data_IF_818335687512
#
_entry.id   IF_818335687512
#
_cell.length_a   1.000
_cell.length_b   1.000
_cell.length_c   1.000
_cell.angle_alpha   90.00
_cell.angle_beta   90.00
_cell.angle_gamma   90.00
#
_symmetry.space_group_name_H-M   'P 1'
#
loop_
_entity.id
_entity.type
_entity.pdbx_description
1 polymer ?
#
# COMPACT_ATOMS: atom_id res chain seq x y z
N UNK A 1 -6.86 19.71 11.54
CA UNK A 1 -6.30 18.60 12.45
C UNK A 1 -7.30 19.16 13.85
N UNK A 2 -7.64 17.99 14.67
CA UNK A 2 -8.23 17.54 15.87
C UNK A 2 -6.97 18.19 16.88
N UNK A 3 -7.28 18.92 18.18
CA UNK A 3 -6.41 19.11 19.14
C UNK A 3 -6.29 18.17 20.17
N UNK A 4 -6.69 17.14 20.09
CA UNK A 4 -6.14 15.91 20.92
C UNK A 4 -6.56 14.76 20.54
N UNK A 5 -5.56 13.35 20.72
CA UNK A 5 -6.04 12.56 19.62
C UNK A 5 -6.79 11.44 20.81
N UNK A 6 -7.45 10.93 19.60
CA UNK A 6 -8.42 9.82 19.57
C UNK A 6 -8.86 9.16 20.57
N UNK A 7 -9.27 9.07 21.78
CA UNK A 7 -9.28 7.68 22.70
C UNK A 7 -8.94 6.16 22.15
N UNK A 8 -8.34 5.45 23.14
CA UNK A 8 -8.17 4.54 23.08
C UNK A 8 -9.30 3.81 23.92
N UNK A 9 -9.98 2.81 23.03
CA UNK A 9 -10.89 1.78 24.12
C UNK A 9 -10.29 0.95 24.71
N UNK A 10 -10.49 0.59 25.78
CA UNK A 10 -9.81 -0.45 27.04
C UNK A 10 -8.34 0.09 27.34
N UNK A 11 -7.51 -0.34 26.04
CA UNK A 11 -6.45 -0.20 26.43
C UNK A 11 -5.51 1.23 26.29
N UNK A 12 -5.14 1.53 27.19
CA UNK A 12 -4.15 2.70 27.74
C UNK A 12 -2.74 3.12 27.38
N UNK A 13 -2.20 2.02 28.22
CA UNK A 13 -0.84 1.95 27.94
C UNK A 13 -0.22 0.36 27.18
N UNK A 14 0.85 0.97 26.32
CA UNK A 14 0.96 -0.32 25.30
C UNK A 14 2.46 -0.14 25.48
N UNK A 15 3.01 -1.42 25.87
CA UNK A 15 4.56 -1.56 26.39
C UNK A 15 5.23 -2.37 24.77
N UNK A 16 6.44 -2.75 24.68
CA UNK A 16 7.08 -3.70 23.84
C UNK A 16 8.06 -4.71 24.11
N UNK A 17 7.95 -5.85 24.08
CA UNK A 17 9.27 -6.88 24.61
C UNK A 17 10.46 -6.43 23.85
N UNK A 18 11.65 -5.76 24.64
CA UNK A 18 12.71 -5.33 24.40
C UNK A 18 14.03 -6.73 24.84
N UNK A 19 15.30 -6.32 24.69
CA UNK A 19 16.21 -6.98 25.30
C UNK A 19 15.86 -8.43 25.69
N UNK A 20 15.18 -9.26 24.65
CA UNK A 20 15.52 -10.66 24.70
C UNK A 20 16.19 -11.40 24.48
N UNK A 21 16.38 -12.41 24.54
CA UNK A 21 17.26 -12.93 24.23
C UNK A 21 16.52 -14.76 23.22
N UNK A 22 16.02 -14.26 22.30
CA UNK A 22 14.89 -15.15 21.63
C UNK A 22 15.58 -16.73 20.87
N UNK A 23 14.33 -17.45 21.93
CA UNK A 23 14.84 -19.29 21.63
C UNK A 23 13.53 -19.39 21.07
N UNK A 24 14.07 -19.99 19.28
CA UNK A 24 13.25 -21.04 18.75
C UNK A 24 12.89 -22.21 19.52
N UNK A 25 11.48 -21.97 19.67
CA UNK A 25 10.88 -23.03 20.60
C UNK A 25 9.97 -24.13 19.65
N UNK A 26 9.41 -23.42 18.90
CA UNK A 26 8.44 -24.23 18.00
C UNK A 26 9.68 -23.97 16.18
N UNK A 27 9.27 -25.11 15.84
CA UNK A 27 10.09 -25.32 14.06
C UNK A 27 9.42 -24.02 13.29
N UNK A 28 7.78 -23.50 13.49
CA UNK A 28 7.04 -22.89 13.22
C UNK A 28 7.08 -21.69 13.75
N UNK A 29 7.23 -20.58 13.90
CA UNK A 29 6.63 -19.58 14.53
C UNK A 29 7.37 -18.15 14.75
N UNK A 30 7.54 -17.54 13.21
CA UNK A 30 8.06 -16.24 13.63
C UNK A 30 9.29 -16.73 13.10
N UNK A 31 10.10 -15.49 13.66
CA UNK A 31 11.76 -14.97 13.54
C UNK A 31 12.48 -14.50 14.74
N UNK A 32 13.96 -14.35 14.72
CA UNK A 32 14.32 -13.96 15.55
C UNK A 32 14.08 -12.06 15.86
N UNK A 33 13.84 -11.70 14.57
CA UNK A 33 12.98 -9.91 14.52
C UNK A 33 12.43 -9.92 15.70
N UNK A 34 11.17 -10.91 15.42
CA UNK A 34 9.94 -11.43 16.46
C UNK A 34 10.03 -11.34 17.56
N UNK A 35 11.26 -12.27 18.10
CA UNK A 35 11.36 -12.95 19.26
C UNK A 35 10.82 -14.25 19.56
N UNK A 36 10.00 -14.97 18.19
CA UNK A 36 9.30 -16.48 18.29
C UNK A 36 8.46 -16.45 19.16
N UNK A 37 7.46 -15.78 19.27
CA UNK A 37 6.63 -15.58 20.42
C UNK A 37 5.63 -17.14 20.16
N UNK A 38 5.14 -17.53 21.27
CA UNK A 38 4.40 -19.14 21.68
C UNK A 38 3.22 -19.01 21.07
N UNK A 39 2.76 -19.81 20.29
CA UNK A 39 1.02 -19.66 20.37
C UNK A 39 -0.13 -19.19 21.54
N UNK A 40 0.68 -19.55 22.94
CA UNK A 40 0.42 -18.96 23.71
C UNK A 40 0.01 -17.45 24.01
N UNK A 41 1.72 -16.83 24.02
CA UNK A 41 1.51 -15.80 23.98
C UNK A 41 1.32 -14.60 22.46
N UNK A 42 0.91 -15.46 22.02
CA UNK A 42 -0.19 -14.69 20.79
C UNK A 42 -1.39 -15.15 21.16
N UNK A 43 -2.28 -16.13 21.50
CA UNK A 43 -3.31 -16.15 21.98
C UNK A 43 -3.86 -14.76 23.61
N UNK A 44 -2.53 -15.11 24.40
CA UNK A 44 -2.68 -14.04 25.21
C UNK A 44 -2.89 -12.33 24.90
N UNK A 45 -2.49 -12.40 23.40
CA UNK A 45 -1.93 -10.69 23.22
C UNK A 45 -3.24 -10.01 22.52
N UNK A 46 -4.19 -11.34 22.51
CA UNK A 46 -5.45 -10.75 21.87
C UNK A 46 -6.72 -10.38 22.84
N UNK A 47 -5.81 -10.51 24.33
CA UNK A 47 -7.12 -10.51 25.27
C UNK A 47 -6.64 -8.77 25.71
N UNK A 48 -7.24 -8.01 25.62
CA UNK A 48 -7.26 -6.41 25.95
C UNK A 48 -7.23 -6.28 27.19
N UNK A 49 -6.28 -5.49 27.58
CA UNK A 49 -6.50 -5.12 28.80
C UNK A 49 -6.01 -3.65 29.00
N UNK A 50 -6.04 -2.89 30.34
CA UNK A 50 -5.58 -1.40 30.00
C UNK A 50 -4.33 -1.03 29.71
N UNK A 51 -3.38 -2.44 30.27
CA UNK A 51 -1.88 -1.93 29.87
C UNK A 51 -1.25 -3.43 29.68
N UNK A 52 -0.58 -3.40 28.47
CA UNK A 52 -0.21 -4.63 27.69
C UNK A 52 1.78 -4.42 27.39
N UNK A 53 1.99 -5.66 27.58
CA UNK A 53 3.49 -5.80 26.55
C UNK A 53 3.36 -7.03 25.39
N UNK A 54 3.83 -6.58 24.42
CA UNK A 54 3.41 -7.37 23.34
C UNK A 54 4.85 -7.89 22.57
N UNK A 55 4.78 -8.95 21.92
CA UNK A 55 5.86 -8.71 20.62
C UNK A 55 5.55 -7.60 19.52
N UNK A 56 6.61 -7.27 18.95
CA UNK A 56 6.11 -6.43 18.00
C UNK A 56 7.31 -6.07 17.14
N UNK A 57 8.06 -7.30 16.84
CA UNK A 57 9.88 -6.71 16.17
C UNK A 57 10.32 -5.80 17.20
N UNK A 58 11.39 -5.94 16.55
CA UNK A 58 12.91 -5.03 17.45
C UNK A 58 12.74 -5.90 18.92
N UNK A 59 12.61 -7.06 18.79
CA UNK A 59 12.92 -7.63 20.63
C UNK A 59 14.28 -7.53 21.01
N UNK A 60 15.89 -7.41 20.12
CA UNK A 60 16.50 -7.49 20.51
C UNK A 60 17.09 -5.86 20.69
N UNK A 61 17.95 -5.42 21.69
CA UNK A 61 18.12 -4.14 21.92
C UNK A 61 16.81 -3.26 22.39
N UNK A 62 17.25 -2.11 23.19
CA UNK A 62 16.46 -1.40 23.73
C UNK A 62 15.57 -0.24 22.87
N UNK A 63 15.77 -0.13 21.54
CA UNK A 63 15.60 1.29 20.96
C UNK A 63 15.45 0.01 19.45
N UNK A 64 14.45 0.69 18.57
CA UNK A 64 14.16 -0.34 17.19
C UNK A 64 14.67 0.86 16.44
N UNK A 65 15.14 -0.13 15.63
CA UNK A 65 16.36 0.24 14.75
C UNK A 65 18.31 0.69 15.13
N UNK A 66 18.09 0.47 16.20
CA UNK A 66 19.73 -0.07 17.24
C UNK A 66 19.75 -0.85 17.24
N UNK A 67 20.79 -1.67 16.51
CA UNK A 67 20.91 -3.15 16.95
C UNK A 67 19.82 -4.05 16.62
N UNK A 68 19.51 -4.42 16.27
CA UNK A 68 17.90 -4.73 16.71
C UNK A 68 17.82 -5.54 15.46
N UNK A 69 18.96 -5.78 14.31
CA UNK A 69 18.60 -6.57 13.25
C UNK A 69 17.50 -5.60 11.95
N UNK A 70 17.25 -4.51 11.99
CA UNK A 70 16.52 -3.18 11.08
C UNK A 70 17.95 -2.44 11.35
N UNK A 71 18.51 -2.27 11.15
CA UNK A 71 19.65 -1.47 12.07
C UNK A 71 19.38 0.29 10.64
N UNK A 72 19.64 1.20 11.70
CA UNK A 72 19.48 2.60 11.09
C UNK A 72 20.71 3.69 11.29
N UNK A 73 21.04 3.90 10.85
CA UNK A 73 22.02 5.14 11.13
C UNK A 73 21.45 6.05 12.11
N UNK A 74 22.64 6.19 13.23
CA UNK A 74 22.38 6.96 14.54
C UNK A 74 21.75 8.57 14.01
N UNK A 75 22.62 9.10 13.32
CA UNK A 75 22.03 10.41 12.75
C UNK A 75 20.90 10.39 11.80
N UNK A 76 20.41 9.01 11.36
CA UNK A 76 18.62 9.61 11.05
C UNK A 76 18.07 8.64 12.21
N UNK A 77 18.62 8.00 12.95
CA UNK A 77 17.54 7.18 14.30
C UNK A 77 17.29 8.54 15.13
N UNK A 78 17.92 9.55 15.21
CA UNK A 78 17.79 10.82 16.04
C UNK A 78 16.60 11.54 15.33
N UNK A 79 17.17 11.77 13.74
CA UNK A 79 15.25 12.56 13.00
C UNK A 79 14.08 11.68 13.03
N UNK A 80 14.49 10.92 13.22
CA UNK A 80 13.01 9.66 13.61
C UNK A 80 12.56 9.81 15.13
N UNK A 81 13.38 10.45 15.72
CA UNK A 81 12.34 10.49 16.98
C UNK A 81 12.21 12.16 17.89
N UNK A 82 12.28 12.65 16.22
CA UNK A 82 11.46 13.78 16.04
C UNK A 82 10.13 13.87 15.91
N UNK A 83 9.53 14.76 17.19
CA UNK A 83 7.97 14.83 16.84
C UNK A 83 7.32 15.20 16.19
N UNK A 84 6.27 15.02 15.35
CA UNK A 84 5.36 15.58 14.36
C UNK A 84 4.14 15.24 14.28
N UNK A 85 3.24 16.02 14.11
CA UNK A 85 1.79 15.35 13.90
C UNK A 85 1.61 14.67 12.74
N UNK A 86 2.44 14.38 11.56
CA UNK A 86 1.66 14.04 10.42
C UNK A 86 3.48 13.22 10.02
N UNK A 87 3.18 12.52 9.34
CA UNK A 87 4.14 12.02 8.18
C UNK A 87 3.63 11.33 7.18
N UNK A 88 4.48 10.94 6.42
CA UNK A 88 4.47 10.12 4.89
C UNK A 88 5.89 9.02 4.97
N UNK A 89 5.34 7.89 4.95
CA UNK A 89 6.25 6.99 4.80
C UNK A 89 6.32 6.06 3.57
N UNK A 90 7.61 5.30 3.55
CA UNK A 90 7.12 4.36 2.16
C UNK A 90 8.23 3.58 2.06
N UNK A 91 8.69 1.80 1.37
CA UNK A 91 9.81 1.67 1.17
C UNK A 91 9.88 0.83 0.27
N UNK A 92 11.72 0.81 -0.55
CA UNK A 92 11.88 -0.14 -1.88
C UNK A 92 12.83 -1.19 -1.03
N UNK A 93 12.77 -1.93 -1.00
CA UNK A 93 13.32 -3.59 -0.86
C UNK A 93 13.70 -4.36 -1.77
N UNK A 94 14.91 -4.71 -1.99
CA UNK A 94 15.71 -5.29 -3.32
C UNK A 94 15.81 -4.29 -4.61
N UNK A 95 15.77 -3.63 -4.44
CA UNK A 95 15.18 -2.56 -5.94
C UNK A 95 13.88 -2.86 -6.34
N UNK A 96 13.14 -3.57 -5.95
CA UNK A 96 12.22 -3.66 -6.34
C UNK A 96 11.08 -2.72 -7.15
N UNK A 97 11.07 -1.63 -7.03
CA UNK A 97 10.48 -0.18 -7.62
C UNK A 97 11.07 0.93 -8.41
N UNK A 98 10.46 2.03 -8.92
CA UNK A 98 11.19 3.10 -8.96
C UNK A 98 10.17 4.12 -8.07
N UNK A 99 11.25 4.70 -7.31
CA UNK A 99 10.63 6.08 -6.43
C UNK A 99 10.07 6.71 -6.98
N UNK A 100 8.82 7.26 -6.39
CA UNK A 100 8.04 8.21 -7.70
C UNK A 100 7.33 9.03 -6.45
N UNK A 101 7.50 10.52 -7.20
CA UNK A 101 7.82 11.91 -6.20
C UNK A 101 6.09 12.35 -6.31
N UNK A 102 6.14 12.63 -4.83
CA UNK A 102 4.85 12.86 -4.17
C UNK A 102 4.43 14.31 -5.18
N UNK A 103 3.36 14.69 -5.50
CA UNK A 103 2.69 15.81 -6.14
C UNK A 103 1.46 16.73 -5.27
N UNK A 104 1.22 17.63 -5.95
CA UNK A 104 0.18 18.12 -5.53
C UNK A 104 0.21 18.59 -3.90
N UNK A 105 1.61 18.62 -3.23
CA UNK A 105 1.61 19.07 -1.89
C UNK A 105 1.62 20.53 -1.40
N UNK A 106 1.00 20.70 -0.83
CA UNK A 106 0.78 22.43 -0.60
C UNK A 106 2.10 22.60 0.57
N UNK A 107 2.70 24.01 0.45
CA UNK A 107 3.70 24.35 0.82
C UNK A 107 3.70 24.62 2.44
N UNK A 108 2.17 24.47 2.85
CA UNK A 108 1.95 23.69 4.46
C UNK A 108 2.87 22.34 4.92
N UNK A 109 2.37 21.51 3.62
CA UNK A 109 2.62 20.08 4.27
C UNK A 109 4.33 19.95 3.97
N UNK A 110 4.43 20.53 2.91
CA UNK A 110 6.23 20.41 2.79
C UNK A 110 6.88 21.37 3.80
N UNK A 111 6.55 21.96 4.83
CA UNK A 111 7.20 22.50 5.55
C UNK A 111 6.90 21.74 6.87
N UNK A 112 5.98 21.14 7.15
CA UNK A 112 5.42 20.36 8.41
C UNK A 112 5.15 19.27 7.88
N UNK A 113 5.50 18.08 7.33
CA UNK A 113 5.14 17.12 6.90
C UNK A 113 6.40 16.14 6.61
N UNK A 114 7.40 15.58 7.21
CA UNK A 114 8.34 14.28 6.74
C UNK A 114 7.80 13.80 5.69
N UNK A 115 8.45 12.85 4.39
CA UNK A 115 8.35 12.12 3.80
C UNK A 115 9.59 11.14 4.20
N UNK A 116 8.95 10.07 4.40
CA UNK A 116 10.30 9.08 4.69
C UNK A 116 10.06 7.65 3.82
N UNK A 117 11.49 7.60 3.16
CA UNK A 117 11.75 6.55 2.25
C UNK A 117 12.54 5.53 2.84
N UNK A 118 11.66 4.45 3.26
CA UNK A 118 13.15 3.34 4.10
C UNK A 118 13.64 2.20 2.73
N UNK A 119 14.96 2.37 2.72
CA UNK A 119 15.48 0.93 1.34
C UNK A 119 16.66 0.12 2.15
N UNK A 120 16.83 -0.27 1.45
CA UNK A 120 18.07 -1.50 1.87
C UNK A 120 19.24 -0.88 1.29
N UNK A 121 20.72 -1.89 1.55
CA UNK A 121 21.56 -1.54 1.15
C UNK A 121 21.92 -1.56 -0.84
N UNK A 122 21.00 -2.88 -1.09
CA UNK A 122 21.13 -2.80 -2.21
C UNK A 122 20.16 -1.79 -3.13
N UNK A 123 19.27 -1.39 -2.71
CA UNK A 123 18.39 -0.15 -3.65
C UNK A 123 19.04 1.53 -3.35
N UNK A 124 19.97 1.21 -2.40
CA UNK A 124 20.96 2.27 -2.00
C UNK A 124 21.91 2.52 -3.13
N UNK A 125 22.48 1.50 -3.16
CA UNK A 125 24.10 1.30 -4.28
C UNK A 125 22.96 1.53 -5.60
N UNK A 126 21.94 0.90 -6.25
CA UNK A 126 21.29 1.09 -7.34
C UNK A 126 21.25 3.10 -7.00
N UNK A 127 20.59 3.72 -6.49
CA UNK A 127 20.08 5.25 -6.44
C UNK A 127 21.64 6.01 -6.48
N UNK A 128 22.61 5.36 -6.08
CA UNK A 128 23.99 6.10 -5.66
C UNK A 128 24.34 6.06 -7.41
N UNK A 129 25.09 5.08 -7.68
CA UNK A 129 25.02 4.79 -9.55
C UNK A 129 24.03 5.60 -10.11
N UNK A 130 22.75 5.85 -10.32
CA UNK A 130 21.99 6.88 -11.03
C UNK A 130 22.42 7.98 -10.58
N UNK A 131 22.76 8.44 -9.95
CA UNK A 131 23.12 9.91 -9.52
C UNK A 131 22.07 10.45 -8.96
N UNK A 132 20.75 9.97 -8.44
CA UNK A 132 19.73 9.97 -8.02
C UNK A 132 19.44 10.87 -6.52
N UNK A 133 20.65 10.41 -5.93
CA UNK A 133 20.26 10.88 -4.38
C UNK A 133 21.21 12.20 -4.38
N UNK A 134 20.62 13.22 -3.58
CA UNK A 134 21.37 14.53 -3.32
C UNK A 134 22.72 14.34 -2.32
N UNK A 135 23.00 15.42 -1.93
CA UNK A 135 24.31 15.51 -0.48
C UNK A 135 23.24 15.43 0.43
N UNK A 136 22.21 15.39 0.89
CA UNK A 136 21.40 15.63 1.93
C UNK A 136 20.72 13.99 1.97
N UNK A 137 20.80 13.28 1.84
CA UNK A 137 20.01 11.75 1.60
C UNK A 137 18.47 11.82 0.89
N UNK A 138 18.39 12.76 -0.05
CA UNK A 138 17.23 13.27 -0.55
C UNK A 138 16.88 12.48 -2.12
N UNK A 139 15.69 12.36 -2.09
CA UNK A 139 15.28 12.26 -3.38
C UNK A 139 13.54 13.43 -3.79
N UNK A 140 13.92 14.57 -4.12
CA UNK A 140 12.67 14.98 -3.77
C UNK A 140 12.30 15.40 -3.02
N UNK A 141 10.92 14.63 -2.40
CA UNK A 141 10.09 15.08 -1.22
C UNK A 141 10.63 14.31 -0.19
N UNK A 142 11.43 12.86 -0.71
CA UNK A 142 11.82 12.01 0.43
C UNK A 142 12.78 12.27 0.72
N UNK A 143 13.00 12.20 2.46
CA UNK A 143 14.62 11.54 2.64
C UNK A 143 14.68 10.25 3.01
N UNK A 144 15.88 9.58 2.09
CA UNK A 144 16.24 8.32 2.05
C UNK A 144 16.46 7.97 3.87
N UNK A 145 15.92 6.92 4.27
CA UNK A 145 16.89 6.23 5.78
C UNK A 145 17.16 4.29 5.12
N UNK A 146 18.27 4.80 5.26
CA UNK A 146 18.97 3.41 5.04
C UNK A 146 19.22 2.24 5.56
N UNK A 147 18.52 1.03 5.34
CA UNK A 147 18.35 0.02 6.18
C UNK A 147 19.37 -1.07 6.66
N UNK A 148 19.89 -1.48 7.51
CA UNK A 148 21.15 -2.37 7.74
C UNK A 148 20.60 -3.52 8.04
N UNK A 149 21.03 -4.46 7.75
CA UNK A 149 21.18 -5.82 8.78
C UNK A 149 19.87 -6.39 8.74
N UNK A 150 18.92 -6.34 7.53
CA UNK A 150 17.87 -6.91 7.21
C UNK A 150 17.57 -8.09 7.65
N UNK A 151 16.09 -8.26 8.75
CA UNK A 151 16.05 -9.19 9.61
C UNK A 151 15.45 -10.59 8.35
N UNK A 152 15.07 -10.37 7.78
CA UNK A 152 14.63 -11.63 6.49
C UNK A 152 15.38 -11.50 5.18
N UNK A 153 15.47 -12.64 4.50
CA UNK A 153 16.20 -12.81 3.05
C UNK A 153 14.78 -12.77 1.90
N UNK A 154 13.54 -12.61 2.76
CA UNK A 154 12.53 -11.84 1.60
C UNK A 154 12.29 -10.77 1.70
N UNK A 155 12.42 -9.57 0.43
CA UNK A 155 12.48 -8.21 0.65
C UNK A 155 10.92 -7.68 0.84
N UNK A 156 10.14 -8.49 0.74
CA UNK A 156 8.66 -8.19 1.07
C UNK A 156 8.15 -8.01 2.18
N UNK A 157 8.85 -9.20 2.71
CA UNK A 157 8.73 -9.59 4.26
C UNK A 157 9.51 -8.14 5.06
N UNK A 158 10.65 -7.51 4.40
CA UNK A 158 11.33 -6.28 5.19
C UNK A 158 10.93 -5.25 4.79
N UNK A 159 9.86 -5.13 3.97
CA UNK A 159 9.22 -3.66 3.64
C UNK A 159 7.92 -4.27 4.56
N UNK A 160 7.51 -5.37 5.03
CA UNK A 160 6.36 -4.93 6.47
C UNK A 160 6.52 -4.39 7.38
N UNK A 161 8.34 -4.25 7.57
CA UNK A 161 8.82 -3.32 9.33
C UNK A 161 8.28 -2.07 9.30
N UNK A 162 8.59 -1.44 8.14
CA UNK A 162 8.50 0.07 7.89
C UNK A 162 6.63 0.37 7.59
N UNK A 163 6.10 -0.76 7.20
CA UNK A 163 4.51 -0.60 6.65
C UNK A 163 3.85 -0.74 8.13
N UNK A 164 4.06 -1.78 9.10
CA UNK A 164 3.19 -1.71 9.98
C UNK A 164 4.15 -1.64 11.60
N UNK A 165 4.68 -1.19 11.54
CA UNK A 165 6.26 -0.61 12.09
C UNK A 165 6.62 0.58 12.67
N UNK A 166 5.40 1.70 12.42
CA UNK A 166 6.14 2.94 11.73
C UNK A 166 6.24 3.27 13.74
N UNK A 167 4.80 3.16 14.16
CA UNK A 167 5.01 3.46 15.46
C UNK A 167 6.01 3.00 16.61
N UNK A 168 6.81 1.86 15.86
CA UNK A 168 8.33 1.47 16.60
C UNK A 168 8.64 2.30 16.55
N UNK A 169 9.09 2.93 14.86
CA UNK A 169 10.36 3.40 14.83
C UNK A 169 10.25 5.07 14.43
N UNK A 170 9.10 5.52 14.84
CA UNK A 170 8.28 7.04 14.48
C UNK A 170 7.67 7.12 15.84
N UNK A 171 8.46 6.89 17.33
CA UNK A 171 7.51 6.97 18.38
C UNK A 171 6.73 8.31 18.76
N UNK A 172 7.16 9.07 18.23
CA UNK A 172 6.80 10.46 18.87
C UNK A 172 5.69 11.03 17.30
N UNK A 173 5.34 10.31 16.81
CA UNK A 173 4.62 10.59 15.45
C UNK A 173 2.63 10.57 15.98
N UNK A 174 1.88 11.15 15.45
CA UNK A 174 0.68 11.33 15.81
C UNK A 174 0.05 10.60 14.75
N UNK A 175 0.19 11.31 13.45
CA UNK A 175 -0.80 10.54 12.16
C UNK A 175 0.89 10.21 10.98
N UNK A 176 0.15 8.65 10.38
CA UNK A 176 1.07 8.33 9.36
C UNK A 176 -0.15 7.87 8.06
N UNK A 177 0.80 8.61 7.16
CA UNK A 177 -0.01 7.90 5.87
C UNK A 177 1.37 6.83 5.11
N UNK A 178 1.02 5.59 5.26
CA UNK A 178 1.68 4.42 4.31
C UNK A 178 1.15 4.75 3.06
N UNK A 179 2.38 4.39 1.96
CA UNK A 179 2.23 4.86 0.50
C UNK A 179 3.08 3.55 0.16
N UNK A 180 2.68 2.46 -0.56
CA UNK A 180 3.74 1.34 -0.92
C UNK A 180 4.50 2.23 -2.64
N UNK A 181 5.66 1.40 -2.33
CA UNK A 181 6.69 1.90 -3.01
C UNK A 181 6.23 2.28 -4.58
N UNK A 182 5.33 1.32 -5.36
CA UNK A 182 4.59 1.56 -6.51
C UNK A 182 3.68 2.73 -7.06
N UNK A 183 3.44 3.20 -5.72
CA UNK A 183 2.10 4.14 -5.91
C UNK A 183 2.88 6.22 -5.27
N UNK A 184 2.44 6.44 -6.39
CA UNK A 184 2.51 8.22 -6.41
C UNK A 184 1.15 8.50 -5.66
N UNK A 185 1.77 9.32 -4.25
CA UNK A 185 1.18 10.49 -3.71
C UNK A 185 0.47 11.52 -4.45
N UNK A 186 -0.96 12.21 -5.01
CA UNK A 186 -0.81 13.20 -5.72
C UNK A 186 -2.11 14.23 -5.30
N UNK A 187 -2.14 13.47 -3.59
CA UNK A 187 -3.19 14.61 -3.24
C UNK A 187 -2.47 15.18 -1.37
N UNK A 188 -2.51 16.38 -1.42
CA UNK A 188 -1.74 16.65 0.11
C UNK A 188 -2.35 15.82 1.34
N UNK A 189 -1.11 15.71 2.19
CA UNK A 189 -1.73 14.77 3.31
C UNK A 189 -2.41 15.30 4.40
N UNK A 190 -2.73 15.84 4.58
CA UNK A 190 -3.56 16.47 5.21
C UNK A 190 -5.21 16.30 4.79
N UNK A 191 -5.78 16.30 3.56
CA UNK A 191 -6.65 16.16 3.32
C UNK A 191 -6.73 14.78 2.94
N UNK A 192 -6.15 13.79 3.04
CA UNK A 192 -5.96 12.66 3.28
C UNK A 192 -6.53 12.08 4.08
N UNK A 193 -5.95 12.93 5.56
CA UNK A 193 -6.33 12.18 6.71
C UNK A 193 -7.98 13.15 7.19
N UNK A 194 -7.73 14.16 6.72
CA UNK A 194 -9.66 15.03 6.59
C UNK A 194 -10.61 14.11 6.30
N UNK A 195 -10.33 13.78 4.84
CA UNK A 195 -11.45 12.57 4.38
C UNK A 195 -11.70 11.20 5.20
N UNK A 196 -10.65 10.86 5.49
CA UNK A 196 -10.72 9.11 5.71
C UNK A 196 -10.19 8.52 7.11
N UNK A 197 -9.79 9.81 8.11
CA UNK A 197 -10.16 9.75 9.63
C UNK A 197 -10.86 10.69 10.03
N UNK A 198 -10.78 12.06 9.97
CA UNK A 198 -11.13 13.09 10.60
C UNK A 198 -12.72 13.17 10.43
N UNK A 199 -12.83 13.35 9.12
CA UNK A 199 -14.75 13.31 8.80
C UNK A 199 -15.47 12.33 9.25
N UNK A 200 -14.40 10.91 8.74
CA UNK A 200 -14.93 9.55 9.62
C UNK A 200 -15.23 8.64 10.70
N UNK A 201 -14.45 10.27 12.13
CA UNK A 201 -14.59 9.47 13.26
C UNK A 201 -13.55 8.58 13.62
N UNK A 202 -12.67 8.09 12.43
CA UNK A 202 -12.06 7.02 12.75
C UNK A 202 -10.74 7.34 12.94
N UNK A 203 -9.87 6.45 13.57
CA UNK A 203 -8.65 6.15 13.73
C UNK A 203 -7.76 5.37 12.89
N UNK A 204 -8.15 4.60 12.22
CA UNK A 204 -7.56 3.49 11.53
C UNK A 204 -8.24 3.75 9.68
N UNK A 205 -7.55 3.77 8.59
CA UNK A 205 -8.24 3.59 7.07
C UNK A 205 -7.35 2.85 6.56
N UNK A 206 -8.17 2.21 5.84
CA UNK A 206 -7.22 1.05 4.52
C UNK A 206 -8.61 0.74 3.25
N UNK A 207 -8.29 0.78 2.43
CA UNK A 207 -8.84 0.47 1.14
C UNK A 207 -8.91 -1.11 1.56
N UNK A 208 -10.29 -1.35 0.64
CA UNK A 208 -10.47 -2.98 0.60
C UNK A 208 -9.95 -3.05 -0.83
N UNK A 209 -9.57 -4.50 -1.24
CA UNK A 209 -8.91 -4.94 -2.17
C UNK A 209 -10.12 -4.64 -3.40
N UNK A 210 -9.94 -4.38 -4.60
CA UNK A 210 -10.68 -4.10 -5.86
C UNK A 210 -11.52 -5.20 -6.36
N UNK A 211 -11.51 -6.46 -5.93
CA UNK A 211 -11.61 -7.28 -6.95
C UNK A 211 -11.97 -8.84 -5.96
N UNK A 212 -11.39 -9.18 -4.83
CA UNK A 212 -11.36 -10.28 -4.25
C UNK A 212 -11.75 -9.59 -2.60
N UNK A 213 -12.85 -10.49 -2.00
CA UNK A 213 -13.29 -9.82 -0.80
C UNK A 213 -12.96 -10.91 0.15
N UNK A 214 -13.15 -11.98 -0.04
CA UNK A 214 -13.47 -13.19 0.78
C UNK A 214 -11.57 -13.78 1.12
N UNK A 215 -10.69 -13.68 2.40
CA UNK A 215 -9.82 -14.53 2.75
C UNK A 215 -9.21 -15.69 2.14
N UNK A 216 -10.21 -16.19 2.17
CA UNK A 216 -9.97 -18.09 1.23
C UNK A 216 -9.97 -17.82 -0.73
N UNK A 217 -10.75 -16.94 -1.44
CA UNK A 217 -10.57 -16.48 -2.45
C UNK A 217 -9.35 -15.56 -2.48
N UNK A 218 -8.41 -14.86 -1.90
CA UNK A 218 -7.26 -14.77 -1.84
C UNK A 218 -6.67 -15.21 -1.68
N UNK A 219 -6.53 -16.37 -0.89
CA UNK A 219 -5.53 -17.46 -0.58
C UNK A 219 -5.46 -17.83 -2.27
N UNK A 220 -6.35 -18.52 -2.58
CA UNK A 220 -6.08 -19.50 -3.93
C UNK A 220 -5.98 -18.44 -4.80
N UNK A 221 -5.84 -17.05 -4.79
CA UNK A 221 -5.53 -16.21 -6.09
C UNK A 221 -3.92 -15.99 -5.60
N UNK A 222 -3.99 -16.70 -4.63
CA UNK A 222 -1.84 -16.21 -3.97
C UNK A 222 -1.27 -17.46 -4.70
N UNK A 223 -1.50 -18.58 -4.72
CA UNK A 223 -1.47 -19.70 -4.77
C UNK A 223 -1.00 -19.60 -6.51
N UNK A 224 -2.53 -19.65 -6.80
CA UNK A 224 -2.55 -19.24 -8.44
C UNK A 224 -1.16 -18.41 -9.27
N UNK A 225 -1.54 -17.54 -8.34
CA UNK A 225 0.05 -16.30 -8.96
C UNK A 225 1.59 -16.66 -8.39
N UNK A 226 1.20 -18.10 -7.85
CA UNK A 226 2.87 -18.51 -7.00
C UNK A 226 3.54 -17.20 -6.12
N UNK A 227 2.67 -16.29 -5.63
CA UNK A 227 2.79 -15.76 -5.05
C UNK A 227 3.74 -16.16 -3.49
N UNK A 228 3.38 -17.12 -3.08
CA UNK A 228 4.20 -17.88 -2.13
C UNK A 228 3.95 -19.19 -1.96
N UNK A 229 4.27 -20.12 -1.74
CA UNK A 229 4.64 -21.49 -1.32
C UNK A 229 3.12 -22.29 -0.67
N UNK A 230 2.90 -22.96 -1.91
CA UNK A 230 1.51 -23.09 -1.58
C UNK A 230 0.65 -24.06 -0.27
N UNK A 231 1.83 -24.58 0.18
CA UNK A 231 1.64 -25.75 1.49
C UNK A 231 1.74 -24.56 2.74
N UNK A 232 2.20 -23.39 2.26
CA UNK A 232 2.65 -22.16 3.58
C UNK A 232 1.37 -21.43 3.80
N UNK A 233 0.60 -21.37 2.83
CA UNK A 233 -0.49 -21.04 2.15
C UNK A 233 -1.62 -21.32 2.91
N UNK A 234 -1.70 -22.71 2.76
CA UNK A 234 -2.31 -23.87 2.83
C UNK A 234 -2.69 -24.15 4.35
N UNK A 235 -1.45 -23.58 5.32
CA UNK A 235 -1.59 -23.91 6.75
C UNK A 235 -1.86 -22.92 7.19
N UNK A 236 -1.37 -21.52 6.75
CA UNK A 236 -1.99 -20.49 7.70
C UNK A 236 -3.27 -20.38 7.23
N UNK A 237 -3.76 -20.72 6.54
CA UNK A 237 -5.82 -20.60 5.97
C UNK A 237 -6.35 -21.61 6.74
N UNK A 238 -5.87 -23.50 6.78
CA UNK A 238 -6.21 -23.92 8.35
C UNK A 238 -6.36 -23.53 9.22
N UNK A 239 -4.87 -22.74 9.41
CA UNK A 239 -4.86 -22.35 11.17
C UNK A 239 -6.18 -21.28 11.46
N UNK A 240 -5.92 -20.69 10.67
CA UNK A 240 -7.27 -19.58 10.72
C UNK A 240 -8.75 -20.01 10.56
N UNK A 241 -9.08 -21.19 10.29
CA UNK A 241 -10.28 -21.97 9.74
C UNK A 241 -10.60 -22.60 11.04
N UNK A 242 -9.40 -23.45 11.90
CA UNK A 242 -9.73 -23.51 13.12
C UNK A 242 -9.79 -22.94 14.22
N UNK A 243 -9.18 -21.53 14.34
CA UNK A 243 -9.56 -20.51 14.90
C UNK A 243 -10.60 -19.81 14.79
N UNK A 244 -11.76 -20.26 14.23
CA UNK A 244 -13.20 -20.05 13.72
C UNK A 244 -13.39 -18.52 12.39
N UNK A 245 -12.06 -18.74 11.49
CA UNK A 245 -12.39 -17.91 10.18
C UNK A 245 -13.31 -18.29 9.65
N UNK A 246 -14.12 -17.65 9.05
CA UNK A 246 -15.58 -18.30 8.45
C UNK A 246 -15.52 -17.21 7.23
N UNK A 247 -16.38 -17.76 6.14
CA UNK A 247 -15.98 -17.05 4.30
C UNK A 247 -16.40 -15.69 4.86
N UNK A 248 -16.69 -14.61 3.83
CA UNK A 248 -16.42 -13.16 4.58
C UNK A 248 -18.66 -13.19 4.56
N UNK A 249 -18.91 -12.39 4.73
CA UNK A 249 -20.12 -12.44 4.66
C UNK A 249 -20.54 -10.78 4.92
N UNK A 250 -22.10 -10.57 4.66
CA UNK A 250 -22.44 -8.80 5.20
C UNK A 250 -23.08 -8.82 6.55
N UNK A 251 -23.05 -9.97 7.09
CA UNK A 251 -23.07 -9.86 8.68
C UNK A 251 -21.64 -9.37 9.46
N UNK A 252 -20.91 -9.16 8.72
CA UNK A 252 -19.24 -8.24 8.75
C UNK A 252 -19.30 -6.73 8.84
N UNK A 253 -20.58 -6.23 8.34
CA UNK A 253 -20.59 -4.78 8.12
C UNK A 253 -20.86 -3.92 9.31
N UNK A 254 -20.02 -2.90 9.31
CA UNK A 254 -19.77 -2.22 8.41
C UNK A 254 -18.69 -2.65 7.81
N UNK A 255 -17.48 -3.24 7.45
CA UNK A 255 -16.45 -3.85 7.51
C UNK A 255 -17.08 -4.39 6.27
N UNK A 256 -16.33 -3.69 4.60
CA UNK A 256 -17.19 -4.22 3.55
C UNK A 256 -16.18 -5.31 3.27
N UNK A 257 -14.96 -5.79 3.35
CA UNK A 257 -14.50 -6.95 2.71
C UNK A 257 -13.27 -7.87 4.20
N UNK A 258 -13.28 -9.11 4.03
CA UNK A 258 -12.32 -9.77 4.88
C UNK A 258 -10.59 -9.11 4.18
N UNK A 259 -10.38 -8.53 2.92
CA UNK A 259 -9.21 -8.91 1.91
C UNK A 259 -8.69 -7.16 2.20
N UNK A 260 -7.54 -6.40 2.37
CA UNK A 260 -7.37 -4.82 2.48
C UNK A 260 -6.51 -4.78 1.18
N UNK A 261 -7.12 -3.98 0.50
CA UNK A 261 -5.72 -3.30 -0.34
C UNK A 261 -4.96 -2.38 0.23
N UNK A 262 -3.37 -3.24 0.82
CA UNK A 262 -2.95 -2.59 2.18
C UNK A 262 -1.68 -1.94 1.21
N UNK A 263 -1.85 -1.31 -0.05
CA UNK A 263 -0.82 -0.24 -0.48
C UNK A 263 -1.15 0.82 -0.12
N UNK A 264 -1.86 1.31 0.70
CA UNK A 264 -2.49 2.60 1.64
C UNK A 264 -2.53 2.40 3.38
N UNK A 265 -2.12 3.14 3.74
CA UNK A 265 -2.54 2.85 5.22
C UNK A 265 -2.74 4.26 5.88
N UNK A 266 -3.66 4.64 6.48
CA UNK A 266 -3.87 5.72 7.09
C UNK A 266 -4.24 6.09 8.73
N UNK A 267 -3.64 6.27 9.56
CA UNK A 267 -3.62 5.95 10.91
C UNK A 267 -3.39 6.86 11.76
N UNK A 268 -3.81 6.86 12.64
CA UNK A 268 -3.52 7.97 13.97
C UNK A 268 -2.88 6.91 15.04
N UNK A 269 -1.57 7.36 15.74
CA UNK A 269 -0.76 6.39 16.26
C UNK A 269 -1.52 6.26 17.84
N UNK A 270 -1.99 5.83 18.21
CA UNK A 270 -3.25 5.51 19.92
C UNK A 270 -3.18 3.91 20.19
N UNK A 271 -2.63 3.42 21.28
CA UNK A 271 -2.66 2.24 21.79
C UNK A 271 -3.12 1.15 21.01
N UNK A 272 -4.61 1.39 20.79
CA UNK A 272 -5.30 -0.17 20.20
C UNK A 272 -4.59 0.15 18.62
N UNK A 273 -4.57 1.04 18.00
CA UNK A 273 -4.26 1.07 16.47
C UNK A 273 -2.65 0.24 15.96
N UNK A 274 -1.97 0.62 17.13
CA UNK A 274 -0.42 0.46 17.26
C UNK A 274 -0.74 -1.27 18.02
N UNK A 275 -1.39 -1.73 18.19
CA UNK A 275 -1.51 -3.04 19.24
C UNK A 275 -2.44 -3.80 17.97
N UNK A 276 -2.97 -3.40 16.99
CA UNK A 276 -3.63 -3.57 15.87
C UNK A 276 -2.24 -4.19 14.80
N UNK A 277 -1.95 -2.95 14.46
CA UNK A 277 -0.62 -3.25 13.68
C UNK A 277 0.58 -4.66 13.88
N UNK A 278 1.00 -4.50 15.54
CA UNK A 278 1.85 -5.31 15.98
C UNK A 278 1.64 -7.05 16.08
N UNK A 279 0.21 -7.07 15.93
CA UNK A 279 -0.48 -8.15 16.03
C UNK A 279 -0.72 -8.48 14.32
N UNK A 280 -0.82 -7.76 13.67
CA UNK A 280 -1.04 -7.75 12.00
C UNK A 280 0.80 -8.31 11.93
N UNK A 281 1.51 -7.57 12.20
CA UNK A 281 3.18 -8.01 11.49
C UNK A 281 3.23 -9.18 12.36
N UNK A 282 3.08 -9.59 13.56
CA UNK A 282 3.31 -11.18 14.16
C UNK A 282 2.60 -11.96 13.58
N UNK A 283 1.41 -11.63 12.77
CA UNK A 283 0.79 -13.03 11.58
C UNK A 283 1.37 -13.21 10.40
N UNK A 284 2.04 -11.97 9.94
CA UNK A 284 2.73 -11.98 8.66
C UNK A 284 4.23 -12.80 8.93
N UNK A 285 5.11 -12.43 10.46
CA UNK A 285 6.20 -12.74 10.95
C UNK A 285 6.23 -14.38 10.73
N UNK A 286 4.48 -14.49 11.47
CA UNK A 286 4.97 -16.03 11.95
C UNK A 286 4.55 -16.76 10.63
N UNK A 287 3.26 -16.62 9.82
CA UNK A 287 2.74 -17.75 8.86
C UNK A 287 4.01 -16.98 7.15
N UNK A 288 2.62 -16.36 6.45
CA UNK A 288 3.70 -15.69 4.61
C UNK A 288 3.37 -14.56 5.09
N UNK A 289 4.14 -13.35 4.42
CA UNK A 289 4.63 -12.16 3.74
C UNK A 289 2.91 -11.45 3.43
N UNK A 290 2.36 -12.55 2.72
CA UNK A 290 1.09 -12.05 2.60
C UNK A 290 0.00 -11.19 3.46
N UNK A 291 0.16 -10.23 4.09
CA UNK A 291 -0.30 -9.30 4.58
C UNK A 291 -1.80 -9.19 4.76
N UNK A 292 -2.42 -9.72 3.50
CA UNK A 292 -3.67 -9.46 3.32
C UNK A 292 -4.30 -11.18 3.92
N UNK A 293 -3.98 -12.04 4.09
CA UNK A 293 -4.23 -13.28 4.25
C UNK A 293 -4.41 -13.18 5.71
N UNK A 294 -3.59 -12.08 6.48
CA UNK A 294 -4.05 -11.81 8.30
C UNK A 294 -4.45 -10.83 8.56
N UNK A 295 -5.06 -10.49 7.89
CA UNK A 295 -5.98 -8.65 8.27
C UNK A 295 -7.05 -9.22 9.39
N UNK A 296 -7.39 -10.34 8.08
CA UNK A 296 -9.25 -10.56 8.81
C UNK A 296 -9.14 -11.14 10.08
N UNK A 297 -8.25 -11.78 10.24
CA UNK A 297 -8.35 -13.02 11.32
C UNK A 297 -7.88 -11.80 12.88
N UNK A 298 -6.79 -10.63 12.65
CA UNK A 298 -6.32 -9.77 13.51
C UNK A 298 -7.50 -8.89 13.72
N UNK A 299 -8.24 -8.29 12.99
CA UNK A 299 -9.08 -7.57 12.90
C UNK A 299 -10.22 -7.69 13.51
N UNK A 300 -11.02 -9.14 13.57
CA UNK A 300 -11.74 -9.79 13.86
C UNK A 300 -11.59 -10.36 15.61
N UNK A 301 -10.69 -10.81 15.89
CA UNK A 301 -10.06 -10.81 17.11
C UNK A 301 -10.28 -9.84 18.21
N UNK A 302 -10.12 -8.71 17.30
CA UNK A 302 -9.33 -7.46 17.96
C UNK A 302 -11.28 -6.38 18.23
N UNK A 303 -11.65 -6.41 17.25
CA UNK A 303 -13.11 -6.06 17.50
C UNK A 303 -13.61 -6.55 18.04
N UNK A 304 -14.16 -8.33 18.18
CA UNK A 304 -14.59 -8.89 19.31
C UNK A 304 -14.16 -8.74 20.42
N UNK A 305 -13.14 -7.88 20.83
CA UNK A 305 -12.55 -7.28 22.64
C UNK A 305 -13.16 -5.78 22.79
N UNK A 306 -13.01 -5.04 22.07
CA UNK A 306 -12.68 -3.75 21.79
C UNK A 306 -13.99 -3.16 21.49
N UNK A 307 -14.88 -1.95 21.55
CA UNK A 307 -15.41 -1.21 20.82
C UNK A 307 -14.52 -0.09 19.69
N UNK A 308 -14.02 -0.82 18.86
CA UNK A 308 -13.17 -0.29 17.97
C UNK A 308 -13.36 -0.96 16.37
N UNK A 309 -13.27 0.08 15.51
CA UNK A 309 -13.12 -0.05 14.20
C UNK A 309 -12.74 0.71 13.27
N UNK A 310 -12.15 -0.16 12.00
CA UNK A 310 -12.00 0.37 11.05
C UNK A 310 -12.22 1.28 9.82
N UNK A 311 -12.17 2.34 9.25
CA UNK A 311 -12.63 2.64 7.94
C UNK A 311 -11.98 2.20 6.72
N UNK A 312 -13.06 1.04 6.15
CA UNK A 312 -12.62 0.56 5.22
C UNK A 312 -13.26 0.84 3.51
N UNK A 313 -12.73 1.62 3.32
CA UNK A 313 -13.18 2.97 1.75
C UNK A 313 -12.78 1.56 0.78
N UNK A 314 -13.22 2.56 -0.22
CA UNK A 314 -13.30 1.86 -1.35
C UNK A 314 -11.98 1.51 -2.19
N UNK A 315 -11.63 0.69 -3.12
CA UNK A 315 -10.48 1.04 -3.76
C UNK A 315 -10.69 2.33 -5.10
N UNK A 316 -11.87 2.64 -5.41
CA UNK A 316 -11.99 4.01 -6.55
C UNK A 316 -11.69 5.54 -5.73
N UNK A 317 -12.14 4.80 -4.36
CA UNK A 317 -11.67 6.19 -3.54
C UNK A 317 -9.84 6.57 -3.47
N UNK A 318 -9.66 5.51 -3.13
CA UNK A 318 -7.79 5.42 -2.86
C UNK A 318 -7.58 5.99 -4.34
N UNK A 319 -7.67 5.15 -5.96
CA UNK A 319 -7.12 5.88 -6.69
C UNK A 319 -7.33 7.26 -7.00
N UNK A 320 -8.28 8.49 -6.39
CA UNK A 320 -8.59 9.66 -5.77
C UNK A 320 -7.03 10.08 -5.57
N UNK A 321 -6.31 9.81 -4.52
CA UNK A 321 -5.35 10.18 -3.93
C UNK A 321 -3.79 9.70 -4.29
N UNK A 322 -4.20 8.73 -5.01
CA UNK A 322 -2.33 7.89 -5.84
C UNK A 322 -2.31 7.03 -6.83
N UNK A 323 -1.51 7.08 -7.47
CA UNK A 323 -1.48 6.82 -8.92
C UNK A 323 -0.78 5.86 -8.72
N UNK A 324 -0.90 4.57 -9.26
CA UNK A 324 -0.18 3.07 -9.78
C UNK A 324 0.68 3.22 -10.47
N UNK A 325 1.86 3.44 -10.54
CA UNK A 325 3.08 2.91 -11.24
C UNK A 325 3.21 1.42 -11.57
N UNK A 326 3.83 0.88 -12.65
CA UNK A 326 4.31 -0.55 -12.88
C UNK A 326 5.36 -0.85 -12.18
N UNK A 327 5.81 -2.25 -11.72
CA UNK A 327 6.74 -2.52 -11.21
C UNK A 327 7.88 -2.32 -12.11
N UNK A 328 9.20 -2.03 -11.41
CA UNK A 328 10.61 -2.46 -12.03
C UNK A 328 10.84 -3.13 -13.68
N UNK A 329 10.35 -4.54 -12.93
CA UNK A 329 10.70 -5.67 -13.54
C UNK A 329 9.75 -5.53 -15.27
N UNK A 330 8.72 -4.94 -14.98
CA UNK A 330 7.41 -5.15 -15.83
C UNK A 330 8.12 -3.88 -16.43
N UNK A 331 8.62 -2.30 -16.31
CA UNK A 331 9.04 -1.03 -16.94
C UNK A 331 10.14 -1.63 -18.15
N UNK A 332 11.08 -2.55 -17.45
CA UNK A 332 12.12 -3.11 -18.23
C UNK A 332 12.33 -4.28 -19.02
N UNK A 333 10.54 -4.56 -19.33
CA UNK A 333 10.50 -5.48 -20.49
C UNK A 333 9.61 -4.37 -21.08
N UNK A 334 8.88 -3.23 -20.90
CA UNK A 334 7.89 -2.76 -21.89
C UNK A 334 8.81 -2.22 -23.00
N UNK A 335 7.86 -2.68 -24.11
CA UNK A 335 8.75 -1.56 -24.83
C UNK A 335 9.30 -0.12 -24.97
N UNK A 336 9.72 0.48 -25.48
CA UNK A 336 9.99 2.17 -25.30
C UNK A 336 8.74 2.58 -25.64
N UNK A 337 8.42 3.77 -25.16
CA UNK A 337 7.18 4.18 -25.97
C UNK A 337 7.81 4.90 -26.89
N UNK A 338 6.68 4.46 -28.47
CA UNK A 338 6.78 5.07 -29.86
C UNK A 338 7.24 6.39 -29.69
N UNK A 339 7.83 7.15 -29.81
CA UNK A 339 8.36 8.19 -30.21
C UNK A 339 7.12 8.90 -30.88
N UNK A 340 6.58 10.22 -30.49
CA UNK A 340 6.06 10.50 -31.15
C UNK A 340 6.45 11.52 -32.53
N UNK A 341 6.01 10.83 -33.71
CA UNK A 341 7.03 11.35 -35.03
C UNK A 341 5.75 12.58 -35.04
N UNK A 342 6.86 13.89 -34.96
CA UNK A 342 6.16 15.17 -35.11
C UNK A 342 5.49 15.64 -36.32
N UNK A 343 4.35 15.22 -36.87
CA UNK A 343 4.24 15.24 -38.25
C UNK A 343 4.23 16.55 -38.26
N UNK A 344 5.33 17.46 -38.91
CA UNK A 344 4.90 19.03 -39.38
C UNK A 344 4.59 18.60 -40.44
N UNK A 345 3.01 19.71 -40.06
CA UNK A 345 2.27 19.87 -41.57
C UNK A 345 2.59 20.29 -42.60
N UNK A 346 2.49 19.34 -43.42
CA UNK A 346 3.17 20.15 -44.72
C UNK A 346 2.94 22.07 -44.90
N UNK A 347 3.86 22.34 -45.59
CA UNK A 347 4.21 23.78 -45.77
C UNK A 347 2.92 24.50 -46.41
N UNK A 348 2.07 25.39 -45.89
CA UNK A 348 1.24 26.61 -47.03
C UNK A 348 1.69 27.06 -47.77
N UNK A 349 1.54 26.37 -49.07
CA UNK A 349 1.73 27.06 -50.27
C UNK A 349 0.91 28.69 -49.98
N UNK A 350 1.82 29.69 -49.97
CA UNK A 350 1.12 31.26 -50.50
C UNK A 350 0.83 31.11 -52.19
N UNK A 351 -0.36 31.01 -51.94
CA UNK A 351 -0.84 31.39 -53.25
C UNK A 351 -0.63 32.94 -53.82
N UNK A 352 0.33 33.45 -54.62
CA UNK A 352 0.49 35.06 -55.01
C UNK A 352 -0.26 35.68 -55.92
N UNK A 353 -1.46 35.95 -56.16
CA UNK A 353 -2.07 36.08 -57.48
C UNK A 353 -1.54 37.38 -58.22
N UNK A 354 -1.06 37.13 -59.23
CA UNK A 354 -1.12 37.96 -60.57
C UNK A 354 -1.56 37.77 -61.50
N UNK A 355 -2.38 38.10 -62.48
CA UNK A 355 -3.04 37.91 -63.63
C UNK A 355 -2.34 37.76 -64.74
N UNK A 356 -3.35 37.16 -65.90
CA UNK A 356 -3.53 37.43 -67.28
C UNK A 356 -4.31 36.19 -67.83
N UNK A 357 -5.55 37.02 -68.38
CA UNK A 357 -6.34 36.26 -69.19
C UNK A 357 -5.90 36.06 -70.94
N UNK A 358 -6.54 35.34 -71.87
CA UNK A 358 -6.68 34.11 -71.58
C UNK A 358 -6.84 33.51 -73.18
N UNK A 359 -6.90 32.02 -73.03
CA UNK A 359 -7.11 31.53 -74.83
C UNK A 359 -7.83 30.06 -74.44
N UNK A 360 -9.08 29.76 -75.41
CA UNK A 360 -10.06 28.81 -75.82
C UNK A 360 -9.10 27.38 -76.00
N UNK A 361 -9.91 26.71 -75.44
CA UNK A 361 -10.18 25.56 -76.05
C UNK A 361 -11.01 24.35 -75.54
N UNK A 362 -11.91 24.22 -76.50
CA UNK A 362 -13.30 22.67 -76.30
C UNK A 362 -12.47 21.38 -76.43
N UNK A 363 -13.31 20.27 -75.34
CA UNK A 363 -13.77 19.06 -75.83
C UNK A 363 -14.45 18.60 -74.68
N UNK A 364 -15.65 18.04 -74.47
CA UNK A 364 -16.33 16.69 -74.67
C UNK A 364 -15.32 15.41 -73.91
N UNK A 365 -16.37 15.04 -72.87
CA UNK A 365 -16.95 13.24 -72.46
C UNK A 365 -17.84 13.69 -71.12
N UNK A 366 -18.55 12.74 -71.85
CA UNK A 366 -19.90 12.00 -70.98
C UNK A 366 -18.88 11.15 -70.30
N UNK A 367 -19.75 10.22 -69.06
CA UNK A 367 -20.61 9.24 -68.67
C UNK A 367 -21.14 9.23 -67.20
N UNK A 368 -22.50 9.00 -66.90
CA UNK A 368 -22.99 8.05 -65.93
C UNK A 368 -22.68 7.03 -65.69
N UNK A 369 -22.92 6.33 -64.34
CA UNK A 369 -23.97 5.34 -63.64
C UNK A 369 -23.25 5.41 -62.28
N UNK A 370 -24.65 5.38 -61.08
CA UNK A 370 -25.71 4.81 -60.91
C UNK A 370 -25.76 3.78 -60.25
N UNK A 371 -25.84 3.68 -58.91
CA UNK A 371 -26.27 2.64 -58.03
C UNK A 371 -25.69 1.89 -56.74
N UNK A 372 -26.30 1.45 -55.65
CA UNK A 372 -27.31 1.51 -54.98
C UNK A 372 -27.10 1.68 -53.73
N UNK A 373 -29.21 2.14 -53.26
CA UNK A 373 -28.77 2.27 -51.91
C UNK A 373 -29.28 0.92 -51.36
N UNK A 374 -29.12 0.28 -49.91
CA UNK A 374 -29.99 -0.15 -49.11
C UNK A 374 -29.74 0.07 -47.56
N UNK A 375 -30.98 0.43 -46.72
CA UNK A 375 -31.20 0.29 -45.52
C UNK A 375 -31.98 -0.40 -45.56
N UNK A 376 -31.94 -0.80 -43.99
CA UNK A 376 -32.85 -1.05 -42.79
C UNK A 376 -32.54 -2.23 -42.04
N UNK A 377 -32.74 -2.14 -40.66
CA UNK A 377 -33.22 -2.08 -39.81
C UNK A 377 -33.42 -2.40 -38.63
N UNK A 378 -33.49 -2.20 -36.88
CA UNK A 378 -33.53 -2.83 -35.86
C UNK A 378 -35.38 -2.77 -35.38
N UNK A 379 -35.07 -4.07 -34.88
CA UNK A 379 -36.15 -4.04 -33.69
C UNK A 379 -35.73 -5.54 -32.52
N UNK A 380 -35.70 -5.55 -31.90
CA UNK A 380 -36.81 -5.18 -29.94
C UNK A 380 -37.45 -6.04 -30.03
N UNK A 381 -38.01 -6.43 -29.26
CA UNK A 381 -38.82 -7.02 -28.23
C UNK A 381 -38.93 -8.71 -27.68
N UNK A 382 -38.78 -8.80 -26.55
CA UNK A 382 -39.63 -9.38 -25.28
C UNK A 382 -39.85 -10.93 -25.26
N UNK A 383 -39.80 -11.74 -24.25
CA UNK A 383 -39.76 -11.93 -22.59
C UNK A 383 -40.25 -13.14 -22.32
N UNK A 384 -39.60 -13.59 -21.00
CA UNK A 384 -39.70 -14.60 -19.98
C UNK A 384 -40.52 -16.27 -20.75
N UNK A 385 -40.07 -16.96 -20.07
CA UNK A 385 -40.86 -17.96 -18.87
C UNK A 385 -39.97 -18.92 -18.29
N UNK A 386 -40.13 -19.00 -16.81
CA UNK A 386 -39.01 -19.95 -16.31
C UNK A 386 -39.99 -21.21 -16.50
N UNK A 387 -39.44 -22.48 -15.84
CA UNK A 387 -39.90 -23.39 -15.02
C UNK A 387 -39.14 -24.70 -15.05
N UNK A 388 -38.73 -25.27 -13.47
CA UNK A 388 -38.11 -26.48 -13.55
C UNK A 388 -37.49 -27.52 -14.10
N UNK A 389 -36.47 -28.05 -13.44
CA UNK A 389 -35.89 -29.18 -12.67
C UNK A 389 -34.68 -29.09 -12.58
#
# INVERSE_FOLDING_TARGET
MPCSSSASPVLHNLTYVVDENPVKTESHGGSDFGGYPSLKQRNDSFDIRESMTVHCGFVKGNRPGFQTGFDIDEADLMKLEDSHEVIVASAIFGNYDIIQQPQNISEAARKNVPFYMFIDKETEMYLKNSSALDSNMRIGLWRIIVVRNIPYTDARRNGKVPKLLLHRLLPNVRYSIWIDGKLQLVMDPYQVLERFLWQQNASFAISRHYRRFDVFEEAEANKAAGKYGNSSIDYQIEFYKKEGLSPYSKAKLPITSDVPEGCVIIREHIPITNLFSCLWFNEVDRFTARDQLSFSTVRDKIMAKVDWSINMFLDCERRNFVIQAYHKDLLDHMPPPVAHVIRHPPPLHRDSSAGRNPSKNSRRGRDRRSGSKQHRKAAAGNREKQTFL
#
